data_IF_405112714803
#
_entry.id   IF_405112714803
#
_cell.length_a   1.000
_cell.length_b   1.000
_cell.length_c   1.000
_cell.angle_alpha   90.00
_cell.angle_beta   90.00
_cell.angle_gamma   90.00
#
_symmetry.space_group_name_H-M   'P 1'
#
loop_
_entity.id
_entity.type
_entity.pdbx_description
1 polymer ?
#
# COMPACT_ATOMS: atom_id res chain seq x y z
N UNK A 1 1.92 0.07 24.15
CA UNK A 1 2.13 -1.87 23.48
C UNK A 1 0.80 -2.62 23.28
N UNK A 2 0.41 -2.35 21.94
CA UNK A 2 -0.84 -3.06 21.86
C UNK A 2 -0.63 -4.28 21.47
N UNK A 3 -1.41 -5.57 21.47
CA UNK A 3 -1.35 -7.23 20.76
C UNK A 3 -0.46 -7.00 20.00
N UNK A 4 -0.87 -8.36 19.51
CA UNK A 4 -0.04 -8.84 17.89
C UNK A 4 -1.58 -8.89 17.32
N UNK A 5 -2.95 -9.57 17.97
CA UNK A 5 -4.03 -9.55 17.42
C UNK A 5 -4.99 -8.46 17.03
N UNK A 6 -4.68 -7.23 17.68
CA UNK A 6 -5.18 -6.49 17.40
C UNK A 6 -4.63 -5.24 16.25
N UNK A 7 -3.32 -5.17 16.45
CA UNK A 7 -2.52 -5.00 14.89
C UNK A 7 -2.68 -5.61 13.27
N UNK A 8 -3.00 -7.39 13.94
CA UNK A 8 -3.69 -7.97 12.52
C UNK A 8 -4.76 -7.96 12.35
N UNK A 9 -6.01 -7.45 13.35
CA UNK A 9 -6.87 -6.85 12.73
C UNK A 9 -7.07 -5.38 12.30
N UNK A 10 -6.24 -5.06 12.45
CA UNK A 10 -6.24 -3.32 11.81
C UNK A 10 -5.85 -3.72 10.36
N UNK A 11 -4.54 -4.48 10.17
CA UNK A 11 -4.30 -4.83 8.93
C UNK A 11 -5.22 -5.36 7.79
N UNK A 12 -6.14 -6.20 8.47
CA UNK A 12 -7.30 -6.95 7.63
C UNK A 12 -7.96 -6.34 7.34
N UNK A 13 -8.35 -5.21 7.70
CA UNK A 13 -9.56 -3.63 7.58
C UNK A 13 -9.16 -3.22 6.37
N UNK A 14 -7.84 -3.49 5.46
CA UNK A 14 -7.32 -3.07 4.50
C UNK A 14 -8.24 -3.77 2.99
N UNK A 15 -8.59 -5.45 3.39
CA UNK A 15 -9.54 -5.82 2.37
C UNK A 15 -10.63 -5.73 2.66
N UNK A 16 -11.46 -4.74 3.25
CA UNK A 16 -12.67 -4.44 3.28
C UNK A 16 -13.84 -5.18 3.60
N UNK A 17 -15.29 -5.31 3.19
CA UNK A 17 -16.08 -5.91 3.89
C UNK A 17 -17.37 -6.42 2.97
N UNK A 18 -16.63 -6.13 1.52
CA UNK A 18 -17.67 -6.38 0.32
C UNK A 18 -17.23 -7.50 -0.51
N UNK A 19 -16.09 -7.54 -0.46
CA UNK A 19 -15.20 -8.24 -1.84
C UNK A 19 -15.00 -9.36 -0.88
N UNK A 20 -15.49 -10.79 -1.30
CA UNK A 20 -14.71 -12.01 -1.17
C UNK A 20 -13.66 -12.40 -1.31
N UNK A 21 -12.74 -12.88 -0.38
CA UNK A 21 -11.25 -13.70 -1.03
C UNK A 21 -11.59 -14.28 -2.16
N UNK A 22 -11.10 -14.18 -3.10
CA UNK A 22 -11.92 -15.60 -4.25
C UNK A 22 -10.16 -16.78 -4.59
N UNK A 23 -9.18 -16.24 -3.57
CA UNK A 23 -7.86 -17.06 -3.75
C UNK A 23 -6.71 -16.42 -2.95
N UNK A 24 -5.86 -17.06 -2.65
CA UNK A 24 -4.75 -17.02 -1.91
C UNK A 24 -3.47 -17.16 -3.61
N UNK A 25 -2.52 -16.41 -2.86
CA UNK A 25 -1.15 -16.33 -3.86
C UNK A 25 0.10 -16.51 -3.11
N UNK A 26 0.98 -17.59 -4.06
CA UNK A 26 1.88 -17.63 -3.78
C UNK A 26 3.23 -16.38 -3.68
N UNK A 27 3.88 -15.97 -3.26
CA UNK A 27 5.04 -15.04 -3.85
C UNK A 27 5.45 -14.50 -5.10
N UNK A 28 5.16 -13.71 -5.82
CA UNK A 28 5.44 -13.13 -7.33
C UNK A 28 4.36 -13.82 -7.58
N UNK A 29 3.60 -14.88 -7.53
CA UNK A 29 2.42 -15.28 -8.16
C UNK A 29 1.27 -14.39 -8.56
N UNK A 30 1.34 -14.15 -10.35
CA UNK A 30 0.20 -13.51 -10.83
C UNK A 30 -1.03 -14.63 -10.49
N UNK A 31 -2.38 -13.12 -10.42
CA UNK A 31 -3.61 -13.72 -10.30
C UNK A 31 -4.61 -14.20 -11.62
N UNK A 32 -4.83 -15.64 -11.56
CA UNK A 32 -5.30 -15.86 -12.83
C UNK A 32 -6.88 -15.16 -13.60
N UNK A 33 -7.14 -14.26 -12.50
CA UNK A 33 -8.35 -13.32 -12.83
C UNK A 33 -9.13 -11.85 -12.15
N UNK A 34 -10.13 -11.40 -12.45
CA UNK A 34 -10.39 -10.31 -11.19
C UNK A 34 -10.81 -10.76 -10.41
N UNK A 35 -10.54 -10.31 -9.35
CA UNK A 35 -11.24 -10.22 -7.87
C UNK A 35 -10.14 -9.93 -6.82
N UNK A 36 -10.58 -10.19 -5.42
CA UNK A 36 -9.59 -10.14 -4.31
C UNK A 36 -8.89 -11.60 -3.78
N UNK A 37 -7.60 -10.84 -4.43
CA UNK A 37 -6.70 -11.96 -3.78
C UNK A 37 -6.06 -11.85 -3.05
N UNK A 38 -5.13 -12.60 -1.92
CA UNK A 38 -4.15 -12.89 -0.82
C UNK A 38 -2.95 -13.77 -1.12
N UNK A 39 -2.06 -12.62 -1.05
CA UNK A 39 -0.39 -13.08 -1.25
C UNK A 39 -0.16 -13.57 -0.10
N UNK A 40 0.11 -14.61 0.36
CA UNK A 40 1.33 -14.90 1.55
C UNK A 40 2.61 -14.79 1.24
N UNK A 41 2.93 -13.55 1.98
CA UNK A 41 4.05 -12.90 1.80
C UNK A 41 4.58 -12.23 3.10
N UNK A 42 6.07 -11.26 3.09
CA UNK A 42 6.20 -10.77 3.92
C UNK A 42 5.94 -9.79 4.43
N UNK A 43 6.01 -8.80 5.58
CA UNK A 43 5.46 -7.28 5.73
C UNK A 43 6.66 -6.39 5.71
N UNK A 44 8.03 -7.12 5.24
CA UNK A 44 8.53 -5.92 4.81
C UNK A 44 8.58 -5.42 3.90
N UNK A 45 8.43 -3.74 3.55
CA UNK A 45 7.90 -2.92 2.95
C UNK A 45 8.69 -3.38 1.50
N UNK A 46 10.02 -3.62 1.64
CA UNK A 46 11.08 -3.54 0.28
C UNK A 46 10.91 -4.88 -0.32
N UNK A 47 10.24 -5.71 0.67
CA UNK A 47 9.96 -7.38 -0.24
C UNK A 47 9.00 -7.12 -0.54
N UNK A 48 8.06 -6.73 -0.26
CA UNK A 48 6.79 -6.73 -0.47
C UNK A 48 6.01 -6.36 -1.40
N UNK A 49 7.03 -4.92 -1.77
CA UNK A 49 6.41 -4.31 -2.58
C UNK A 49 7.23 -4.65 -4.08
N UNK A 50 8.47 -5.82 -3.80
CA UNK A 50 9.01 -6.21 -5.23
C UNK A 50 8.70 -7.44 -5.61
N UNK A 51 7.67 -8.13 -4.48
CA UNK A 51 6.77 -9.23 -5.09
C UNK A 51 5.48 -9.46 -5.86
N UNK A 52 5.31 -8.03 -5.06
CA UNK A 52 3.51 -7.42 -5.96
C UNK A 52 3.99 -6.83 -6.97
N UNK A 53 5.12 -6.36 -7.10
CA UNK A 53 5.33 -5.99 -8.83
C UNK A 53 5.92 -7.13 -9.38
N UNK A 54 6.66 -8.24 -9.35
CA UNK A 54 6.92 -9.34 -9.87
C UNK A 54 5.61 -10.02 -10.27
N UNK A 55 4.76 -10.17 -9.31
CA UNK A 55 3.09 -10.41 -9.45
C UNK A 55 2.38 -9.67 -10.28
N UNK A 56 3.04 -8.63 -11.44
CA UNK A 56 2.25 -7.69 -11.95
C UNK A 56 1.32 -6.98 -11.78
N UNK A 57 1.41 -6.13 -10.35
CA UNK A 57 0.80 -4.87 -10.13
C UNK A 57 1.21 -3.68 -10.50
N UNK A 58 -0.07 -2.75 -10.82
CA UNK A 58 0.52 -1.92 -11.46
C UNK A 58 0.53 -0.53 -10.61
N UNK A 59 -0.40 -0.99 -9.70
CA UNK A 59 -0.70 0.33 -8.29
C UNK A 59 -0.21 -0.20 -6.91
N UNK A 60 0.56 0.08 -5.94
CA UNK A 60 0.56 -0.27 -4.83
C UNK A 60 0.28 1.41 -3.87
N UNK A 61 -0.84 0.88 -2.95
CA UNK A 61 -0.86 1.54 -2.54
C UNK A 61 -0.16 1.37 -0.69
N UNK A 62 0.06 2.60 -0.13
CA UNK A 62 1.22 2.21 1.06
C UNK A 62 0.73 3.10 2.21
N UNK A 63 0.12 2.46 2.42
CA UNK A 63 -0.66 3.66 4.33
C UNK A 63 0.47 3.51 5.39
N UNK A 64 1.22 4.63 5.75
CA UNK A 64 1.64 4.55 6.64
C UNK A 64 1.84 5.76 7.73
N UNK A 65 2.30 5.53 9.37
CA UNK A 65 1.45 6.13 10.33
C UNK A 65 3.06 6.92 10.62
N UNK A 66 3.91 6.91 10.27
CA UNK A 66 5.19 6.99 10.72
C UNK A 66 6.22 7.93 9.84
N UNK A 67 5.67 7.72 8.56
CA UNK A 67 6.27 8.42 7.39
C UNK A 67 7.49 7.53 6.69
N UNK A 68 7.02 5.93 6.44
CA UNK A 68 8.13 5.24 5.81
C UNK A 68 7.99 5.73 4.50
N UNK A 69 9.35 5.98 3.92
CA UNK A 69 9.51 6.70 2.67
C UNK A 69 9.65 6.02 1.55
N UNK A 70 9.51 4.52 1.68
CA UNK A 70 9.32 3.52 0.63
C UNK A 70 8.72 4.03 -0.68
N UNK A 71 9.51 3.91 -2.16
CA UNK A 71 8.47 3.65 -3.49
C UNK A 71 9.69 2.26 -3.54
N UNK A 72 9.48 2.15 -5.47
CA UNK A 72 9.67 1.34 -6.18
C UNK A 72 10.09 1.44 -7.53
N UNK A 73 10.98 0.98 -8.40
CA UNK A 73 11.52 1.45 -9.75
C UNK A 73 10.63 1.08 -10.79
N UNK A 74 9.83 -0.27 -10.24
CA UNK A 74 8.42 -0.90 -11.30
C UNK A 74 7.37 -0.26 -11.03
N UNK A 75 6.64 -0.44 -9.84
CA UNK A 75 5.48 -0.22 -9.44
C UNK A 75 5.36 1.20 -8.52
N UNK A 76 4.31 2.14 -9.07
CA UNK A 76 3.96 3.42 -8.54
C UNK A 76 3.39 3.28 -6.90
N UNK A 77 4.13 3.41 -6.05
CA UNK A 77 3.56 3.78 -4.69
C UNK A 77 3.17 4.91 -4.34
N UNK A 78 1.66 4.90 -4.14
CA UNK A 78 0.94 6.03 -3.90
C UNK A 78 0.78 5.94 -1.99
N UNK A 79 1.80 6.92 -1.42
CA UNK A 79 1.73 6.59 -0.19
C UNK A 79 0.76 7.79 0.43
N UNK A 80 0.06 6.89 1.62
CA UNK A 80 -1.31 7.71 2.33
C UNK A 80 -0.98 7.58 3.99
N UNK A 81 -1.78 8.70 4.52
CA UNK A 81 -1.50 8.39 6.12
C UNK A 81 -2.69 9.62 6.77
N UNK A 82 -3.05 8.90 7.63
CA UNK A 82 -4.05 9.14 8.55
C UNK A 82 -3.68 9.87 9.78
N UNK A 83 -2.52 9.92 9.64
CA UNK A 83 -1.55 10.53 11.46
C UNK A 83 -1.26 12.10 10.95
N UNK A 84 -2.28 13.18 11.67
CA UNK A 84 -1.96 14.43 11.46
C UNK A 84 -0.40 15.12 11.30
N UNK A 85 0.17 14.34 12.54
CA UNK A 85 1.74 15.00 12.65
C UNK A 85 2.81 14.56 11.57
N UNK A 86 2.43 13.07 10.80
CA UNK A 86 2.92 12.55 9.68
C UNK A 86 2.55 13.48 8.41
N UNK A 87 1.59 13.77 8.38
CA UNK A 87 1.24 15.19 7.13
C UNK A 87 1.55 16.07 6.90
N UNK A 88 1.66 16.59 8.52
CA UNK A 88 2.58 18.12 9.22
C UNK A 88 3.67 17.84 8.47
N UNK A 89 4.37 16.98 8.67
CA UNK A 89 6.16 17.09 9.31
C UNK A 89 6.89 16.43 7.98
N UNK A 90 6.03 15.88 7.04
CA UNK A 90 6.58 14.87 5.86
C UNK A 90 5.38 14.66 4.88
N UNK A 91 4.26 15.88 4.40
CA UNK A 91 3.47 16.28 3.38
C UNK A 91 4.14 16.20 1.95
N UNK A 92 5.72 16.66 1.67
CA UNK A 92 6.64 16.01 0.57
C UNK A 92 6.38 14.61 0.01
N UNK A 93 6.38 13.88 1.00
CA UNK A 93 6.39 12.07 0.94
C UNK A 93 5.13 11.01 0.87
N UNK A 94 3.96 12.22 0.91
CA UNK A 94 2.30 11.78 0.59
C UNK A 94 1.60 12.20 -0.44
N UNK A 95 1.25 11.57 -0.77
CA UNK A 95 0.12 11.15 -1.93
C UNK A 95 -1.08 11.75 -1.40
N UNK A 96 -1.83 10.72 -0.41
CA UNK A 96 -3.11 11.28 0.15
C UNK A 96 -3.56 11.34 1.93
N UNK A 97 -3.67 12.51 1.89
CA UNK A 97 -3.97 12.91 2.94
C UNK A 97 -5.48 12.75 4.06
N UNK A 98 -5.36 11.96 4.70
CA UNK A 98 -6.82 10.70 5.18
C UNK A 98 -6.92 11.22 6.57
N UNK A 99 -6.32 12.32 6.99
CA UNK A 99 -6.06 12.41 9.06
C UNK A 99 -7.67 13.23 9.33
N UNK A 100 -8.45 13.93 8.28
CA UNK A 100 -9.31 13.95 8.85
C UNK A 100 -10.61 12.91 9.43
N UNK A 101 -9.88 12.06 8.96
CA UNK A 101 -11.24 10.91 9.49
C UNK A 101 -10.80 10.84 11.05
N UNK A 102 -9.54 10.77 11.95
CA UNK A 102 -9.17 10.87 12.91
C UNK A 102 -9.65 12.16 13.98
N UNK A 103 -10.24 13.31 12.75
CA UNK A 103 -10.93 14.91 13.41
C UNK A 103 -12.52 14.18 13.28
N UNK A 104 -12.43 13.55 12.35
CA UNK A 104 -14.03 13.72 12.31
C UNK A 104 -14.71 14.25 11.12
N UNK A 105 -13.62 15.11 10.03
CA UNK A 105 -14.14 15.97 8.98
C UNK A 105 -14.20 15.36 7.84
N UNK A 106 -13.99 14.05 8.66
CA UNK A 106 -14.02 12.74 6.73
C UNK A 106 -14.32 11.93 7.17
N UNK A 107 -15.19 11.05 6.46
CA UNK A 107 -15.89 9.66 6.58
C UNK A 107 -14.67 8.70 5.51
N UNK A 108 -15.17 7.23 5.90
CA UNK A 108 -14.41 6.32 5.09
C UNK A 108 -14.64 6.44 3.93
N UNK A 109 -15.88 6.34 3.47
CA UNK A 109 -15.84 6.71 1.96
C UNK A 109 -15.50 7.72 1.24
N UNK A 110 -15.64 9.01 1.35
CA UNK A 110 -14.64 10.22 1.57
C UNK A 110 -13.34 10.14 1.32
N UNK A 111 -12.38 8.90 2.47
CA UNK A 111 -11.46 8.88 2.01
C UNK A 111 -10.83 7.96 0.87
N UNK A 112 -11.84 6.88 0.62
CA UNK A 112 -12.04 5.57 -0.55
C UNK A 112 -12.12 6.55 -1.94
N UNK A 113 -12.99 7.87 -1.90
CA UNK A 113 -12.94 8.38 -3.20
C UNK A 113 -11.71 9.15 -3.26
N UNK A 114 -10.73 9.91 -2.33
CA UNK A 114 -9.46 10.32 -1.84
C UNK A 114 -8.67 9.27 -2.47
N UNK A 115 -8.42 8.13 -2.55
CA UNK A 115 -7.60 7.15 -2.73
C UNK A 115 -7.66 6.86 -3.89
N UNK A 116 -9.13 6.56 -4.50
CA UNK A 116 -9.51 6.28 -6.14
C UNK A 116 -9.30 7.33 -7.07
N UNK A 117 -9.10 8.55 -6.62
CA UNK A 117 -9.14 9.82 -7.21
C UNK A 117 -7.60 9.93 -7.75
N UNK A 118 -6.73 9.66 -6.57
CA UNK A 118 -4.88 9.41 -6.29
C UNK A 118 -4.18 8.92 -7.37
N UNK A 119 -5.11 7.45 -7.66
CA UNK A 119 -4.80 6.03 -8.32
C UNK A 119 -4.81 6.53 -10.05
N UNK A 120 -6.60 7.14 -10.32
CA UNK A 120 -6.79 7.58 -11.29
C UNK A 120 -5.84 8.56 -12.05
N UNK A 121 -5.06 9.42 -10.97
CA UNK A 121 -4.67 10.37 -11.39
C UNK A 121 -2.81 9.80 -11.61
N UNK A 122 -2.62 8.87 -10.96
CA UNK A 122 -1.32 8.28 -10.93
C UNK A 122 -1.64 7.38 -12.47
N UNK A 123 -2.61 6.32 -12.65
CA UNK A 123 -2.49 5.66 -14.06
C UNK A 123 -2.56 6.64 -15.38
N UNK A 124 -3.47 7.77 -15.29
CA UNK A 124 -2.93 9.19 -16.13
C UNK A 124 -1.65 9.90 -16.16
N UNK A 125 -0.68 9.57 -15.58
CA UNK A 125 0.67 9.54 -15.88
C UNK A 125 1.30 11.10 -14.51
N UNK A 126 0.54 10.89 -13.84
CA UNK A 126 0.71 12.16 -12.73
C UNK A 126 1.98 10.69 -11.70
N UNK A 127 3.32 11.47 -11.87
CA UNK A 127 3.89 11.09 -10.73
C UNK A 127 3.88 10.98 -9.43
N UNK A 128 3.53 9.97 -8.28
CA UNK A 128 4.02 9.25 -7.10
C UNK A 128 5.06 10.24 -6.69
N UNK A 129 4.51 10.56 -5.00
CA UNK A 129 5.48 11.52 -4.50
C UNK A 129 7.10 10.78 -4.59
N UNK A 130 6.69 9.10 -4.40
CA UNK A 130 8.07 8.36 -4.17
C UNK A 130 8.96 8.30 -5.55
N UNK A 131 7.66 8.07 -6.86
CA UNK A 131 8.49 8.90 -7.95
C UNK A 131 9.54 9.94 -8.19
N UNK A 132 8.36 11.24 -7.96
CA UNK A 132 9.14 12.50 -7.81
C UNK A 132 10.76 12.49 -7.34
N UNK A 133 10.68 11.95 -6.02
CA UNK A 133 11.79 11.79 -5.06
C UNK A 133 13.02 11.07 -5.02
N UNK A 134 12.54 10.13 -6.52
CA UNK A 134 13.28 9.08 -6.95
C UNK A 134 13.76 8.00 -5.34
N UNK A 135 12.76 7.69 -5.10
CA UNK A 135 12.39 7.05 -4.06
C UNK A 135 12.30 5.27 -4.42
N UNK A 136 13.34 4.22 -4.74
CA UNK A 136 13.63 3.07 -5.79
C UNK A 136 14.20 1.97 -4.83
N UNK A 137 13.65 2.09 -3.63
CA UNK A 137 13.79 0.69 -2.95
C UNK A 137 13.39 -0.56 -3.37
N UNK A 138 14.23 -1.57 -3.09
CA UNK A 138 13.76 -3.14 -4.22
C UNK A 138 15.11 -3.92 -3.13
N UNK A 139 14.29 -5.37 -3.53
CA UNK A 139 15.44 -6.43 -2.35
C UNK A 139 15.70 -7.31 -3.15
N UNK A 140 16.00 -8.38 -3.59
CA UNK A 140 16.37 -9.23 -4.31
C UNK A 140 15.68 -10.63 -3.13
N UNK A 141 14.84 -10.72 -3.49
CA UNK A 141 14.03 -11.76 -2.75
C UNK A 141 14.39 -13.63 -3.33
N UNK A 142 14.71 -14.39 -2.34
CA UNK A 142 14.77 -15.55 -2.58
C UNK A 142 13.56 -16.25 -2.43
N UNK A 143 12.79 -17.02 -3.27
CA UNK A 143 11.40 -17.63 -3.45
C UNK A 143 11.61 -18.87 -2.56
N UNK A 144 12.67 -19.69 -3.20
CA UNK A 144 12.96 -21.36 -3.10
C UNK A 144 13.93 -21.00 -1.62
N UNK A 145 13.61 -21.98 -0.21
CA UNK A 145 14.64 -22.01 1.02
C UNK A 145 15.54 -23.08 0.08
N UNK A 146 16.39 -22.90 0.06
CA UNK A 146 17.56 -23.85 -0.31
C UNK A 146 17.47 -24.92 1.09
N UNK A 147 17.09 -26.12 0.19
CA UNK A 147 17.94 -27.59 1.25
C UNK A 147 18.64 -27.63 2.66
#
# INVERSE_FOLDING_TARGET
MTTIEEKALGNIQKIGTKAPVIGTLDKAVTPTGPGLWFMDSSSAAAEMITLVAAAGYVVHFFPTGQGNIIGNPIVPVIKLSANPRTIRTMSEHMDVDVSGILRREMNLDQAGDKLLDMMFQTIAGRMTAAEALKQNQFVMTRLYESA
#
